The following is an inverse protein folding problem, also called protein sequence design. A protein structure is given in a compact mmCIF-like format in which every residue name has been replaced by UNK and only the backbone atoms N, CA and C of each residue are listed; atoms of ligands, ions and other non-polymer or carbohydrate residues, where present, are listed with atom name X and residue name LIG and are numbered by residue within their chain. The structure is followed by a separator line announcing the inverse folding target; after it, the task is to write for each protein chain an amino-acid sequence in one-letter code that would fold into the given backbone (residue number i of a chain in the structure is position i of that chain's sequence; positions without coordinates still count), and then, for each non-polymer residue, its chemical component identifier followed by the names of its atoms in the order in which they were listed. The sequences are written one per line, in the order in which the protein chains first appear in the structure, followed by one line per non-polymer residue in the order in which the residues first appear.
data_IF_339105837251
#
_entry.id   IF_339105837251
#
_cell.length_a   1.000
_cell.length_b   1.000
_cell.length_c   1.000
_cell.angle_alpha   90.00
_cell.angle_beta   90.00
_cell.angle_gamma   90.00
#
_symmetry.space_group_name_H-M   'P 1'
#
loop_
_entity.id
_entity.type
_entity.pdbx_description
1 polymer ?
#
# COMPACT_ATOMS: atom_id res chain seq x y z
N UNK A 1 9.35 7.03 22.85
CA UNK A 1 8.17 6.65 21.74
C UNK A 1 7.93 7.98 20.99
N UNK A 2 8.78 7.98 19.49
CA UNK A 2 8.82 8.85 19.09
C UNK A 2 7.18 9.01 18.39
N UNK A 3 7.15 10.41 17.91
CA UNK A 3 5.55 10.87 16.84
C UNK A 3 5.64 10.59 15.56
N UNK A 4 7.44 10.46 15.95
CA UNK A 4 8.22 10.02 14.33
C UNK A 4 7.85 8.77 13.70
N UNK A 5 8.10 7.69 14.34
CA UNK A 5 7.38 6.55 14.32
C UNK A 5 6.13 6.30 13.95
N UNK A 6 5.35 6.65 15.07
CA UNK A 6 3.70 6.71 14.28
C UNK A 6 3.30 7.33 12.83
N UNK A 7 3.98 8.39 12.40
CA UNK A 7 3.30 8.62 11.33
C UNK A 7 4.90 7.86 10.18
N UNK A 8 5.65 7.64 10.69
CA UNK A 8 6.52 6.53 9.99
C UNK A 8 5.69 5.17 9.25
N UNK A 9 5.19 4.99 10.62
CA UNK A 9 3.22 3.47 10.44
C UNK A 9 2.90 3.95 9.61
N UNK A 10 2.39 4.77 9.98
CA UNK A 10 1.24 5.19 8.87
C UNK A 10 1.27 5.53 7.15
N UNK A 11 2.48 6.24 7.07
CA UNK A 11 2.79 6.33 5.98
C UNK A 11 3.20 5.08 5.20
N UNK A 12 3.76 4.10 5.81
CA UNK A 12 4.31 2.86 5.37
C UNK A 12 2.88 2.17 5.09
N UNK A 13 1.82 1.91 6.11
CA UNK A 13 0.82 1.48 5.83
C UNK A 13 0.00 1.82 4.77
N UNK A 14 -0.44 3.21 4.11
CA UNK A 14 -0.91 3.98 3.19
C UNK A 14 0.32 3.06 2.18
N UNK A 15 0.97 2.99 1.84
CA UNK A 15 1.92 2.43 0.68
C UNK A 15 1.51 0.86 0.71
N UNK A 16 2.02 0.68 1.45
CA UNK A 16 1.32 -0.85 1.59
C UNK A 16 -0.10 -1.29 0.76
N UNK A 17 -0.86 -0.38 1.62
CA UNK A 17 -2.50 -0.60 1.29
C UNK A 17 -2.54 -0.28 -0.26
N UNK A 18 -2.01 0.91 -0.86
CA UNK A 18 -1.95 1.13 -2.45
C UNK A 18 -1.64 0.04 -2.94
N UNK A 19 -0.49 -0.22 -2.67
CA UNK A 19 0.16 -1.60 -3.37
C UNK A 19 -0.29 -2.41 -3.73
N UNK A 20 -1.01 -3.01 -2.25
CA UNK A 20 -1.93 -4.33 -2.31
C UNK A 20 -3.29 -4.38 -3.50
N UNK A 21 -3.69 -2.65 -3.68
CA UNK A 21 -5.01 -2.74 -4.04
C UNK A 21 -4.50 -2.38 -5.44
N UNK A 22 -3.69 -2.15 -6.03
CA UNK A 22 -3.38 -2.14 -7.09
C UNK A 22 -3.03 -3.52 -7.81
N UNK A 23 -2.44 -4.09 -6.98
CA UNK A 23 -1.68 -5.32 -7.43
C UNK A 23 -3.00 -6.47 -7.70
N UNK A 24 -3.82 -5.97 -6.39
CA UNK A 24 -5.22 -7.17 -6.66
C UNK A 24 -5.99 -6.38 -7.96
N UNK A 25 -6.34 -5.62 -7.87
CA UNK A 25 -7.24 -4.87 -9.00
C UNK A 25 -6.08 -5.71 -10.29
N UNK A 26 -5.28 -5.25 -10.99
CA UNK A 26 -4.18 -5.64 -11.70
C UNK A 26 -4.81 -7.44 -11.79
N UNK A 27 -4.49 -7.93 -10.97
CA UNK A 27 -4.48 -9.23 -11.08
C UNK A 27 -6.25 -9.85 -11.46
N UNK A 28 -7.28 -9.41 -10.51
CA UNK A 28 -8.57 -9.90 -11.37
C UNK A 28 -8.89 -9.22 -12.54
N UNK A 29 -8.46 -8.13 -13.34
CA UNK A 29 -8.37 -7.95 -14.21
C UNK A 29 -7.91 -8.38 -15.41
N UNK A 30 -6.95 -9.40 -15.07
CA UNK A 30 -5.64 -9.86 -15.72
C UNK A 30 -4.74 -8.71 -16.24
N UNK A 31 -3.50 -8.79 -15.78
CA UNK A 31 -2.80 -7.88 -16.63
C UNK A 31 -2.34 -8.12 -17.74
N UNK A 32 -2.92 -8.15 -18.59
CA UNK A 32 -3.04 -8.19 -19.90
C UNK A 32 -2.93 -6.54 -20.74
N UNK A 33 -1.27 -6.03 -20.58
CA UNK A 33 -0.92 -5.10 -20.82
C UNK A 33 -0.84 -4.77 -22.75
#
# INVERSE_FOLDING_TARGET
MGLRLRIFLGMMTVVVCALLATGFVAYRYGADA
#
